data_IF_572295649757
#
_entry.id   IF_572295649757
#
_cell.length_a   1.000
_cell.length_b   1.000
_cell.length_c   1.000
_cell.angle_alpha   90.00
_cell.angle_beta   90.00
_cell.angle_gamma   90.00
#
_symmetry.space_group_name_H-M   'P 1'
#
loop_
_entity.id
_entity.type
_entity.pdbx_description
1 polymer ?
#
# COMPACT_ATOMS: atom_id res chain seq x y z
N UNK A 1 16.83 -8.02 -7.65
CA UNK A 1 16.74 -6.94 -8.23
C UNK A 1 15.18 -7.15 -9.15
N UNK A 2 13.93 -7.16 -8.39
CA UNK A 2 12.66 -6.99 -8.81
C UNK A 2 11.84 -5.89 -8.58
N UNK A 3 12.43 -4.70 -8.72
CA UNK A 3 11.50 -3.37 -8.11
C UNK A 3 10.59 -3.30 -9.48
N UNK A 4 9.46 -3.60 -9.05
CA UNK A 4 8.31 -3.64 -9.94
C UNK A 4 7.74 -2.26 -9.84
N UNK A 5 8.38 -0.60 -10.61
CA UNK A 5 7.83 0.26 -10.50
C UNK A 5 6.40 0.26 -11.17
N UNK A 6 5.75 0.39 -10.00
CA UNK A 6 4.27 0.11 -10.82
C UNK A 6 3.85 1.62 -11.86
N UNK A 7 3.24 1.16 -13.03
CA UNK A 7 2.91 2.24 -13.90
C UNK A 7 1.44 3.40 -13.17
N UNK A 8 1.46 4.31 -13.15
CA UNK A 8 0.11 5.10 -12.63
C UNK A 8 -1.09 4.57 -13.42
N UNK A 9 -1.01 4.27 -14.46
CA UNK A 9 -2.37 3.99 -15.38
C UNK A 9 -2.78 2.25 -14.92
N UNK A 10 -1.83 1.33 -14.18
CA UNK A 10 -2.55 0.46 -13.79
C UNK A 10 -3.27 0.52 -12.36
N UNK A 11 -3.11 1.80 -11.84
CA UNK A 11 -3.74 2.06 -10.71
C UNK A 11 -5.16 2.84 -10.53
N UNK A 12 -5.40 3.40 -12.24
CA UNK A 12 -6.44 4.01 -12.57
C UNK A 12 -7.47 3.46 -12.18
N UNK A 13 -7.97 2.03 -12.23
CA UNK A 13 -8.98 1.48 -11.89
C UNK A 13 -9.12 1.30 -10.07
N UNK A 14 -8.25 1.29 -9.28
CA UNK A 14 -7.80 1.54 -7.76
C UNK A 14 -8.33 3.45 -7.52
N UNK A 15 -7.86 3.57 -8.66
CA UNK A 15 -8.48 5.83 -8.55
C UNK A 15 -10.02 5.38 -8.71
N UNK A 16 -10.15 5.37 -9.40
CA UNK A 16 -12.02 5.27 -9.78
C UNK A 16 -12.68 4.58 -8.78
N UNK A 17 -12.70 3.62 -8.36
CA UNK A 17 -12.57 2.71 -7.14
C UNK A 17 -13.01 3.86 -5.91
N UNK A 18 -11.92 4.35 -5.35
CA UNK A 18 -11.98 5.04 -4.51
C UNK A 18 -12.25 6.28 -4.51
N UNK A 19 -12.59 6.81 -5.70
CA UNK A 19 -13.33 8.08 -5.74
C UNK A 19 -15.09 8.05 -5.86
N UNK A 20 -15.42 6.74 -6.69
CA UNK A 20 -16.79 6.05 -7.02
C UNK A 20 -17.41 6.09 -5.81
N UNK A 21 -16.58 5.17 -4.65
CA UNK A 21 -17.30 4.81 -2.89
C UNK A 21 -16.63 5.89 -2.09
N UNK A 22 -16.54 7.05 -2.92
CA UNK A 22 -15.30 8.20 -1.94
C UNK A 22 -15.28 7.39 -0.24
N UNK A 23 -14.22 6.81 -0.57
CA UNK A 23 -13.00 6.33 0.34
C UNK A 23 -11.98 7.32 0.53
N UNK A 24 -11.95 7.10 1.88
CA UNK A 24 -10.57 7.99 2.54
C UNK A 24 -9.68 8.06 2.16
N UNK A 25 -9.09 6.95 2.17
CA UNK A 25 -7.74 6.52 1.58
C UNK A 25 -8.09 5.46 0.74
N UNK A 26 -6.90 5.09 -0.47
CA UNK A 26 -6.97 3.70 -1.25
C UNK A 26 -5.01 3.53 -0.70
N UNK A 27 -5.03 1.92 -0.49
CA UNK A 27 -3.66 1.50 0.08
C UNK A 27 -3.01 0.75 -1.01
N UNK A 28 -1.92 0.99 -1.50
CA UNK A 28 -1.25 -0.34 -2.72
C UNK A 28 -0.45 -1.03 -2.09
N UNK A 29 -0.27 -2.04 -1.75
CA UNK A 29 0.94 -3.29 -1.42
C UNK A 29 1.85 -3.27 -2.75
N UNK A 30 3.15 -2.98 -2.77
CA UNK A 30 3.83 -3.50 -3.84
C UNK A 30 5.87 -4.03 -3.15
N UNK A 31 6.22 -4.26 -4.73
CA UNK A 31 7.37 -4.55 -3.84
C UNK A 31 8.48 -3.65 -4.21
N UNK A 32 8.20 -2.04 -4.46
CA UNK A 32 9.07 -1.31 -4.04
C UNK A 32 9.49 -0.90 -3.03
N UNK A 33 10.78 -0.53 -2.99
CA UNK A 33 11.47 0.03 -1.63
C UNK A 33 11.28 1.10 -0.74
N UNK A 34 10.78 1.83 -1.21
CA UNK A 34 9.90 3.48 -0.68
C UNK A 34 8.26 3.37 -1.04
N UNK A 35 7.70 4.19 0.23
CA UNK A 35 6.55 4.72 0.91
C UNK A 35 6.33 5.87 -0.40
N UNK A 36 5.28 5.57 -1.51
CA UNK A 36 5.33 6.88 -2.10
C UNK A 36 3.97 7.15 -2.52
N UNK A 37 3.43 8.30 -2.46
CA UNK A 37 2.42 9.04 -3.10
C UNK A 37 1.72 8.92 -4.24
N UNK A 38 1.23 8.52 -4.50
CA UNK A 38 0.59 7.73 -6.12
C UNK A 38 -0.54 9.40 -6.22
N UNK A 39 -1.57 9.61 -5.56
CA UNK A 39 -2.87 10.74 -5.62
C UNK A 39 -2.74 11.34 -3.89
N UNK A 40 -3.52 12.28 -4.48
CA UNK A 40 -4.11 12.37 -2.77
C UNK A 40 -4.83 11.37 -1.92
N UNK A 41 -5.68 10.81 -2.54
CA UNK A 41 -6.07 9.80 -1.77
C UNK A 41 -5.58 7.82 -1.75
N UNK A 42 -4.32 7.63 -2.34
CA UNK A 42 -3.78 6.57 -3.07
C UNK A 42 -2.26 6.70 -2.54
N UNK A 43 -1.83 5.61 -1.30
CA UNK A 43 -0.75 5.47 -0.94
C UNK A 43 0.05 4.22 -1.30
N UNK A 44 1.16 4.36 -2.05
CA UNK A 44 1.70 3.15 -1.89
C UNK A 44 2.30 3.01 -0.95
N UNK A 45 2.39 1.54 0.07
CA UNK A 45 3.24 0.75 1.09
C UNK A 45 4.21 -0.67 0.37
N UNK A 46 5.58 -0.50 1.24
CA UNK A 46 6.45 -1.50 0.83
C UNK A 46 5.80 -2.87 1.52
N UNK A 47 5.58 -3.81 0.52
CA UNK A 47 5.17 -5.20 1.79
C UNK A 47 6.22 -5.55 2.44
N UNK A 48 7.54 -5.25 2.19
CA UNK A 48 8.65 -5.58 3.30
C UNK A 48 8.21 -4.55 4.81
N UNK A 49 7.50 -3.25 4.84
CA UNK A 49 7.04 -2.45 5.75
C UNK A 49 6.15 -3.20 6.56
N UNK A 50 5.23 -4.22 5.65
CA UNK A 50 4.31 -5.16 6.36
C UNK A 50 4.59 -5.94 7.83
N UNK A 51 4.37 -5.54 8.83
CA UNK A 51 4.68 -6.50 10.23
C UNK A 51 3.10 -7.04 10.13
N UNK A 52 3.32 -8.99 10.29
CA UNK A 52 2.19 -9.34 10.63
C UNK A 52 1.97 -9.27 12.11
N UNK A 53 0.59 -9.16 12.65
CA UNK A 53 0.30 -8.52 13.85
C UNK A 53 0.58 -10.24 14.82
N UNK A 54 0.48 -11.12 14.46
CA UNK A 54 1.12 -11.97 15.03
C UNK A 54 2.15 -12.23 15.98
N UNK A 55 3.40 -11.62 15.27
CA UNK A 55 4.59 -11.59 15.69
C UNK A 55 4.36 -10.37 17.07
N UNK A 56 3.30 -9.35 17.32
CA UNK A 56 3.95 -8.13 18.26
C UNK A 56 2.74 -8.56 19.59
N UNK A 57 2.29 -9.38 19.30
CA UNK A 57 1.45 -9.89 20.12
C UNK A 57 2.31 -11.06 21.11
N UNK A 58 3.59 -11.50 20.48
CA UNK A 58 4.69 -12.49 21.25
C UNK A 58 5.75 -11.60 21.79
N UNK A 59 6.01 -10.51 21.36
CA UNK A 59 6.53 -9.76 22.20
C UNK A 59 6.04 -9.31 23.48
N UNK A 60 4.58 -9.37 23.63
CA UNK A 60 3.75 -8.00 24.78
C UNK A 60 3.38 -9.42 25.69
N UNK A 61 4.09 -10.96 25.16
CA UNK A 61 3.24 -11.62 26.47
C UNK A 61 4.48 -12.55 27.13
N UNK A 62 5.54 -11.95 27.55
CA UNK A 62 7.09 -11.87 28.23
C UNK A 62 6.86 -11.53 29.62
#
# INVERSE_FOLDING_TARGET
KHTQSLNLRHLRPVRDFVNEFDCRFGIVISRDEKVRMYDDKIIGIPFSMMTPIVELSYEHSG
#
